data_IF_944749004897
#
_entry.id   IF_944749004897
#
_cell.length_a   1.000
_cell.length_b   1.000
_cell.length_c   1.000
_cell.angle_alpha   90.00
_cell.angle_beta   90.00
_cell.angle_gamma   90.00
#
_symmetry.space_group_name_H-M   'P 1'
#
loop_
_entity.id
_entity.type
_entity.pdbx_description
1 polymer ?
#
# COMPACT_ATOMS: atom_id res chain seq x y z
N UNK A 1 -42.34 59.84 -0.81
CA UNK A 1 -40.74 58.75 -0.35
C UNK A 1 -41.83 57.33 -0.61
N UNK A 2 -41.00 56.34 -1.55
CA UNK A 2 -41.21 55.50 -1.64
C UNK A 2 -40.29 54.31 -2.93
N UNK A 3 -39.05 54.54 -3.14
CA UNK A 3 -39.29 53.72 -4.32
C UNK A 3 -38.93 52.50 -4.01
N UNK A 4 -39.16 51.35 -4.49
CA UNK A 4 -39.69 50.00 -4.62
C UNK A 4 -38.07 49.24 -5.44
N UNK A 5 -37.24 49.07 -4.93
CA UNK A 5 -36.11 48.61 -5.83
C UNK A 5 -36.56 46.63 -6.66
N UNK A 6 -36.43 46.65 -7.32
CA UNK A 6 -36.18 44.99 -7.32
C UNK A 6 -34.95 44.61 -7.81
N UNK A 7 -34.28 44.01 -6.89
CA UNK A 7 -33.53 42.91 -7.20
C UNK A 7 -33.81 41.62 -7.31
N UNK A 8 -32.74 41.48 -8.59
CA UNK A 8 -33.19 40.21 -9.52
C UNK A 8 -32.58 39.21 -8.75
N UNK A 9 -33.19 37.70 -8.42
CA UNK A 9 -31.95 37.26 -7.91
C UNK A 9 -30.54 36.22 -8.67
N UNK A 10 -29.68 36.65 -8.41
CA UNK A 10 -28.76 35.71 -8.71
C UNK A 10 -28.94 34.03 -8.74
N UNK A 11 -29.28 33.48 -9.81
CA UNK A 11 -28.89 31.57 -10.22
C UNK A 11 -27.36 31.78 -10.05
N UNK A 12 -26.90 30.97 -9.14
CA UNK A 12 -25.75 30.69 -8.80
C UNK A 12 -26.08 28.85 -9.51
N UNK A 13 -25.02 28.78 -10.43
CA UNK A 13 -24.62 27.46 -11.36
C UNK A 13 -23.78 26.93 -10.24
N UNK A 14 -24.07 25.25 -9.51
CA UNK A 14 -23.47 24.75 -9.02
C UNK A 14 -23.00 24.05 -9.55
N UNK A 15 -21.93 23.70 -10.41
CA UNK A 15 -20.73 23.12 -10.94
C UNK A 15 -20.71 21.88 -10.15
N UNK A 16 -21.47 20.70 -10.14
CA UNK A 16 -21.37 19.37 -8.98
C UNK A 16 -20.57 18.53 -9.69
N UNK A 17 -19.18 18.51 -9.52
CA UNK A 17 -18.10 17.60 -9.82
C UNK A 17 -18.78 16.23 -8.75
N UNK A 18 -19.17 15.46 -9.75
CA UNK A 18 -19.44 13.77 -9.07
C UNK A 18 -17.78 13.36 -9.24
N UNK A 19 -17.37 13.42 -8.62
CA UNK A 19 -16.47 12.36 -8.18
C UNK A 19 -17.14 10.80 -7.99
N UNK A 20 -17.52 10.30 -9.30
CA UNK A 20 -17.24 9.02 -9.34
C UNK A 20 -16.42 7.92 -8.57
N UNK A 21 -16.54 7.37 -7.44
CA UNK A 21 -15.30 6.90 -6.44
C UNK A 21 -15.34 5.52 -7.01
N UNK A 22 -14.75 5.32 -8.19
CA UNK A 22 -14.47 4.22 -8.65
C UNK A 22 -13.40 3.48 -7.46
N UNK A 23 -14.31 2.69 -6.80
CA UNK A 23 -13.53 1.77 -5.64
C UNK A 23 -13.15 0.47 -6.59
N UNK A 24 -11.80 0.88 -7.54
CA UNK A 24 -11.51 -0.01 -7.87
C UNK A 24 -10.60 -1.33 -7.11
N UNK A 25 -10.92 -2.30 -7.32
CA UNK A 25 -10.48 -3.52 -6.61
C UNK A 25 -8.51 -3.49 -6.23
N UNK A 26 -8.24 -2.84 -5.30
CA UNK A 26 -7.07 -2.40 -4.96
C UNK A 26 -6.62 -4.01 -4.37
N UNK A 27 -7.06 -4.77 -3.97
CA UNK A 27 -6.41 -5.75 -3.20
C UNK A 27 -6.50 -7.12 -4.23
N UNK A 28 -5.44 -8.18 -3.87
CA UNK A 28 -5.48 -9.45 -4.47
C UNK A 28 -6.56 -9.96 -4.13
N UNK A 29 -7.15 -10.73 -5.28
CA UNK A 29 -9.21 -11.24 -5.45
C UNK A 29 -9.20 -12.50 -5.15
N UNK A 30 -7.88 -13.34 -5.63
CA UNK A 30 -8.59 -14.88 -6.16
C UNK A 30 -6.47 -15.43 -5.93
N UNK A 31 -6.27 -16.64 -5.45
CA UNK A 31 -5.67 -17.11 -5.17
C UNK A 31 -5.56 -18.29 -6.58
N UNK A 32 -4.45 -17.76 -7.54
CA UNK A 32 -4.18 -18.48 -8.12
C UNK A 32 -3.16 -19.86 -8.26
N UNK A 33 -2.01 -19.98 -7.71
CA UNK A 33 -1.71 -21.16 -6.85
C UNK A 33 -1.35 -21.15 -5.77
N UNK A 34 -0.79 -22.12 -5.16
CA UNK A 34 -0.65 -22.28 -3.40
C UNK A 34 0.46 -23.68 -3.41
N UNK A 35 1.82 -23.16 -2.74
CA UNK A 35 2.60 -24.31 -2.62
C UNK A 35 3.82 -24.21 -1.11
N UNK A 36 2.83 -24.69 -0.08
CA UNK A 36 3.35 -24.30 1.30
C UNK A 36 4.86 -24.93 1.12
N UNK A 37 5.51 -25.31 0.48
CA UNK A 37 6.78 -25.90 0.61
C UNK A 37 7.56 -26.40 2.28
N UNK A 38 9.02 -26.42 2.31
CA UNK A 38 9.29 -26.96 3.58
C UNK A 38 9.73 -26.16 4.73
N UNK A 39 8.60 -26.39 5.44
CA UNK A 39 8.88 -25.62 7.05
C UNK A 39 7.90 -23.95 6.79
N UNK A 40 7.30 -24.32 5.92
CA UNK A 40 5.88 -23.25 6.42
C UNK A 40 4.89 -23.67 7.79
N UNK A 41 4.75 -22.56 8.43
CA UNK A 41 4.13 -22.47 9.68
C UNK A 41 2.98 -23.50 10.15
N UNK A 42 3.01 -24.68 10.73
CA UNK A 42 1.68 -25.34 10.88
C UNK A 42 0.30 -24.66 10.92
N UNK A 43 -0.40 -24.37 10.42
CA UNK A 43 -2.20 -23.82 10.49
C UNK A 43 -1.87 -22.46 9.68
N UNK A 44 -0.97 -22.06 9.02
CA UNK A 44 -1.20 -20.56 8.77
C UNK A 44 -0.69 -21.14 6.67
N UNK A 45 -1.71 -22.74 6.75
CA UNK A 45 -1.10 -23.04 5.10
C UNK A 45 -2.65 -22.67 4.15
N UNK A 46 -3.12 -22.09 4.93
CA UNK A 46 -4.54 -20.97 3.39
C UNK A 46 -4.48 -19.65 3.13
N UNK A 47 -4.50 -20.09 1.76
CA UNK A 47 -3.94 -19.31 1.31
C UNK A 47 -4.72 -18.14 0.81
N UNK A 48 -5.95 -18.21 1.13
CA UNK A 48 -6.80 -17.20 1.67
C UNK A 48 -7.07 -16.05 1.96
N UNK A 49 -5.94 -16.02 2.97
CA UNK A 49 -5.69 -15.18 4.35
C UNK A 49 -4.82 -14.57 3.79
N UNK A 50 -4.47 -14.22 2.77
CA UNK A 50 -3.58 -13.17 1.80
C UNK A 50 -4.73 -12.59 0.75
N UNK A 51 -5.70 -12.72 0.59
CA UNK A 51 -6.65 -12.42 -0.10
C UNK A 51 -7.72 -11.29 0.56
N UNK A 52 -8.18 -9.46 -0.43
CA UNK A 52 -8.66 -8.72 0.39
C UNK A 52 -7.39 -7.79 0.95
N UNK A 53 -8.30 -7.04 2.01
CA UNK A 53 -7.91 -5.60 2.51
C UNK A 53 -6.42 -6.62 3.77
N UNK A 54 -5.11 -5.97 3.71
CA UNK A 54 -4.50 -5.97 4.56
C UNK A 54 -5.11 -5.77 6.05
N UNK A 55 -4.88 -6.62 7.17
CA UNK A 55 -5.42 -6.69 8.58
C UNK A 55 -5.11 -5.05 9.42
N UNK A 56 -6.61 -4.78 9.45
CA UNK A 56 -6.69 -3.57 10.42
C UNK A 56 -6.93 -4.24 11.80
N UNK A 57 -7.49 -4.77 11.94
CA UNK A 57 -7.80 -5.61 13.69
C UNK A 57 -7.05 -6.76 13.81
N UNK A 58 -6.55 -7.56 14.42
CA UNK A 58 -6.54 -8.57 15.27
C UNK A 58 -7.48 -9.16 15.89
N UNK A 59 -8.62 -9.94 15.63
CA UNK A 59 -9.71 -10.38 16.97
C UNK A 59 -9.14 -10.81 17.89
N UNK A 60 -9.97 -11.06 18.74
CA UNK A 60 -9.88 -12.12 19.76
C UNK A 60 -9.53 -11.66 21.11
N UNK A 61 -9.68 -12.43 22.07
CA UNK A 61 -9.31 -11.51 23.73
C UNK A 61 -7.84 -10.81 23.51
N UNK A 62 -6.94 -11.53 23.10
CA UNK A 62 -5.41 -10.99 23.06
C UNK A 62 -5.54 -10.23 21.86
N UNK A 63 -6.35 -9.57 20.95
CA UNK A 63 -6.56 -8.67 20.21
C UNK A 63 -6.34 -7.31 20.02
N UNK A 64 -6.66 -6.56 18.62
CA UNK A 64 -6.57 -5.32 18.57
C UNK A 64 -6.15 -4.45 17.57
N UNK A 65 -6.25 -3.09 17.35
CA UNK A 65 -5.65 -2.73 15.90
C UNK A 65 -4.41 -3.24 15.83
N UNK A 66 -4.72 -3.49 14.10
CA UNK A 66 -3.34 -3.52 13.82
C UNK A 66 -2.49 -2.28 13.82
N UNK A 67 -0.73 -2.07 14.19
CA UNK A 67 -0.14 -1.62 14.11
C UNK A 67 1.25 -1.49 14.07
N UNK A 68 2.28 -0.29 13.98
CA UNK A 68 3.24 -1.43 13.89
C UNK A 68 3.95 -1.68 15.25
N UNK A 69 3.52 -1.69 16.00
CA UNK A 69 3.83 -2.50 17.55
C UNK A 69 3.15 -4.05 17.70
N UNK A 70 1.65 -3.79 17.21
CA UNK A 70 1.13 -4.92 17.61
C UNK A 70 0.80 -5.61 16.06
N UNK A 71 1.02 -6.95 15.45
CA UNK A 71 1.00 -7.20 14.23
C UNK A 71 -0.31 -8.08 14.13
N UNK A 72 -0.54 -8.01 12.92
CA UNK A 72 -1.38 -9.35 12.62
C UNK A 72 -1.02 -10.77 12.68
N UNK A 73 -1.39 -11.99 13.66
CA UNK A 73 -0.81 -12.66 13.79
C UNK A 73 -1.78 -14.23 13.80
N UNK A 74 -2.69 -14.14 13.51
CA UNK A 74 -3.96 -15.14 13.24
C UNK A 74 -3.34 -15.82 11.75
N UNK A 75 -3.84 -17.68 11.97
CA UNK A 75 -4.00 -18.15 10.82
C UNK A 75 -4.71 -17.47 9.75
N UNK A 76 -5.84 -16.91 10.07
CA UNK A 76 -7.36 -16.53 9.37
C UNK A 76 -6.59 -15.01 8.74
N UNK A 77 -5.27 -14.43 9.43
CA UNK A 77 -4.50 -13.31 8.78
C UNK A 77 -3.63 -13.55 8.02
N UNK A 78 -2.86 -14.36 8.09
CA UNK A 78 -1.28 -14.54 7.84
C UNK A 78 -1.24 -16.09 6.73
N UNK A 79 -1.01 -16.10 5.71
CA UNK A 79 -0.36 -17.26 4.96
C UNK A 79 1.16 -17.35 5.61
N UNK A 80 1.23 -18.68 5.50
CA UNK A 80 2.86 -19.08 5.44
C UNK A 80 3.61 -19.63 4.40
N UNK A 81 4.85 -19.30 3.88
CA UNK A 81 5.17 -20.35 2.63
C UNK A 81 6.80 -20.06 3.26
N UNK A 82 7.04 -21.53 2.94
CA UNK A 82 8.28 -22.23 3.41
C UNK A 82 9.14 -22.60 2.20
N UNK A 83 10.83 -23.23 2.24
CA UNK A 83 11.64 -22.95 1.16
C UNK A 83 10.75 -23.69 0.25
N UNK A 84 11.19 -23.41 -1.16
CA UNK A 84 10.98 -24.01 -2.21
C UNK A 84 9.58 -24.64 -2.69
N UNK A 85 8.53 -23.16 -1.58
CA UNK A 85 7.22 -23.06 -1.79
C UNK A 85 6.73 -21.84 -2.36
N UNK A 86 5.31 -21.34 -3.00
CA UNK A 86 5.41 -20.52 -3.68
C UNK A 86 3.78 -19.71 -3.31
N UNK A 87 3.29 -18.82 -3.49
CA UNK A 87 2.19 -18.07 -3.71
C UNK A 87 2.10 -16.96 -4.87
N UNK A 88 0.84 -17.86 -5.84
CA UNK A 88 0.64 -16.84 -7.01
C UNK A 88 -0.83 -16.56 -6.82
N UNK A 89 -1.14 -14.83 -6.84
CA UNK A 89 -2.57 -14.25 -6.25
C UNK A 89 -2.65 -13.49 -8.00
N UNK A 90 -3.60 -13.05 -8.17
CA UNK A 90 -4.22 -12.80 -8.70
C UNK A 90 -5.37 -11.01 -8.65
N UNK A 91 -5.25 -10.18 -9.04
CA UNK A 91 -5.75 -9.00 -8.66
C UNK A 91 -7.15 -8.97 -9.87
N UNK A 92 -8.02 -8.09 -9.62
CA UNK A 92 -9.63 -8.33 -10.44
C UNK A 92 -9.34 -7.03 -11.28
N UNK A 93 -8.74 -6.06 -10.60
CA UNK A 93 -7.97 -4.76 -11.92
C UNK A 93 -6.51 -5.18 -11.81
N UNK A 94 -6.00 -4.79 -13.42
CA UNK A 94 -4.46 -4.85 -13.64
C UNK A 94 -3.67 -4.32 -12.67
N UNK A 95 -2.90 -4.25 -11.94
CA UNK A 95 -1.72 -3.42 -11.75
C UNK A 95 -1.12 -3.10 -12.67
N UNK A 96 -0.52 -1.46 -13.02
CA UNK A 96 -0.10 -0.91 -13.98
C UNK A 96 0.91 -0.16 -13.62
N UNK A 97 1.83 -0.22 -14.66
CA UNK A 97 2.81 0.53 -14.09
C UNK A 97 2.89 1.93 -14.45
N UNK A 98 2.58 2.85 -13.58
CA UNK A 98 2.40 4.07 -13.67
C UNK A 98 3.43 5.17 -12.86
N UNK A 99 3.94 6.15 -13.54
CA UNK A 99 5.53 6.80 -13.11
C UNK A 99 4.29 7.87 -12.09
N UNK A 100 3.06 8.17 -12.23
CA UNK A 100 2.57 9.02 -11.33
C UNK A 100 2.35 8.35 -9.75
N UNK A 101 3.07 7.38 -9.69
CA UNK A 101 2.41 6.39 -8.37
C UNK A 101 3.38 6.94 -7.52
N UNK A 102 3.30 7.12 -6.16
CA UNK A 102 3.81 7.32 -4.90
C UNK A 102 5.60 6.85 -5.02
N UNK A 103 6.92 7.28 -5.38
CA UNK A 103 7.85 6.70 -5.28
C UNK A 103 8.01 6.03 -6.83
N UNK A 104 6.92 5.79 -7.30
CA UNK A 104 7.46 5.29 -8.85
C UNK A 104 7.22 3.33 -8.84
N UNK A 105 6.35 3.02 -7.33
CA UNK A 105 5.87 1.75 -7.03
C UNK A 105 4.89 1.50 -7.10
N UNK A 106 4.44 0.40 -7.86
CA UNK A 106 2.92 -0.08 -8.60
C UNK A 106 2.08 -1.17 -7.23
N UNK A 107 3.00 -1.77 -6.57
CA UNK A 107 2.15 -2.90 -5.86
C UNK A 107 2.71 -2.60 -4.44
N UNK A 108 2.21 -3.12 -3.39
CA UNK A 108 2.61 -3.80 -2.49
C UNK A 108 2.20 -4.86 -1.53
N UNK A 109 3.30 -5.02 -1.37
CA UNK A 109 3.24 -7.04 0.01
C UNK A 109 3.24 -5.97 1.42
N UNK A 110 2.15 -6.92 2.33
CA UNK A 110 1.90 -6.75 3.65
C UNK A 110 2.71 -8.21 4.14
N UNK A 111 3.31 -8.54 5.70
CA UNK A 111 3.65 -9.07 6.34
C UNK A 111 3.30 -9.30 7.95
N UNK A 112 3.64 -10.17 8.64
CA UNK A 112 3.42 -10.11 9.81
C UNK A 112 4.06 -9.47 11.22
N UNK A 113 5.37 -8.72 10.52
CA UNK A 113 6.46 -8.30 11.36
C UNK A 113 6.08 -6.73 11.64
N UNK A 114 6.46 -6.22 13.13
CA UNK A 114 6.28 -5.50 13.75
C UNK A 114 7.59 -4.60 13.98
N UNK A 115 7.66 -3.58 14.60
CA UNK A 115 9.14 -3.02 15.55
C UNK A 115 8.77 -3.11 17.20
N UNK A 116 10.17 -3.52 17.29
CA UNK A 116 10.52 -3.95 18.85
C UNK A 116 10.44 -3.14 19.43
N UNK A 117 9.56 -2.77 20.61
CA UNK A 117 9.68 -1.91 21.50
C UNK A 117 10.64 -1.94 22.87
N UNK A 118 11.65 -0.75 22.84
CA UNK A 118 12.88 -1.03 23.98
C UNK A 118 12.52 -0.29 25.19
N UNK A 119 11.26 0.11 25.38
CA UNK A 119 10.85 1.26 27.19
C UNK A 119 10.71 0.02 27.99
N UNK A 120 11.45 0.45 29.24
CA UNK A 120 11.90 -0.49 30.52
C UNK A 120 10.36 -0.88 31.00
N UNK A 121 10.04 -1.62 31.70
CA UNK A 121 8.68 -1.87 32.64
C UNK A 121 8.76 -1.56 33.92
N UNK A 122 7.66 -0.96 34.41
CA UNK A 122 7.57 -0.71 35.89
C UNK A 122 7.38 -2.27 36.67
N UNK A 123 7.14 -2.08 37.87
CA UNK A 123 6.81 -3.41 39.09
C UNK A 123 5.59 -4.18 38.23
N UNK A 124 4.57 -3.27 37.72
CA UNK A 124 3.56 -4.05 37.49
C UNK A 124 3.32 -4.60 35.89
N UNK A 125 4.19 -4.67 34.80
CA UNK A 125 4.57 -4.94 33.71
C UNK A 125 4.00 -3.81 32.65
N UNK A 126 4.10 -2.37 32.98
CA UNK A 126 3.79 -1.47 32.54
C UNK A 126 4.73 -0.27 31.86
N UNK A 127 4.33 -0.37 30.04
CA UNK A 127 5.49 0.61 29.96
C UNK A 127 5.89 1.97 30.55
N UNK A 128 7.14 1.90 30.97
CA UNK A 128 8.10 3.45 31.46
C UNK A 128 7.86 4.39 30.40
N UNK A 129 7.45 5.12 30.29
CA UNK A 129 7.20 6.54 29.52
C UNK A 129 6.04 5.78 28.55
N UNK A 130 6.12 6.53 27.50
CA UNK A 130 5.55 6.32 25.95
C UNK A 130 6.57 5.00 24.58
N UNK A 131 5.83 4.08 24.59
CA UNK A 131 6.06 3.40 24.35
C UNK A 131 6.99 3.57 22.77
N UNK A 132 8.10 3.06 22.44
CA UNK A 132 9.02 4.05 21.33
C UNK A 132 10.15 3.06 20.98
N UNK A 133 10.74 2.62 19.71
CA UNK A 133 11.61 1.56 19.02
C UNK A 133 12.76 1.81 18.49
N UNK A 134 13.71 1.44 18.63
CA UNK A 134 15.11 1.56 17.98
C UNK A 134 14.96 1.25 16.82
N UNK A 135 13.89 0.65 15.85
CA UNK A 135 14.03 0.42 14.67
C UNK A 135 14.38 -0.82 14.51
N UNK A 136 14.82 -1.72 15.42
CA UNK A 136 14.62 -3.34 15.23
C UNK A 136 13.16 -4.06 15.27
N UNK A 137 13.52 -5.27 14.52
CA UNK A 137 11.90 -5.69 13.89
C UNK A 137 11.85 -6.83 14.89
N UNK A 138 10.85 -7.58 15.38
CA UNK A 138 10.33 -8.74 15.50
C UNK A 138 9.07 -9.50 14.60
N UNK A 139 9.28 -10.69 14.15
CA UNK A 139 8.21 -11.55 13.73
C UNK A 139 8.70 -11.52 12.32
N UNK A 140 9.41 -10.44 11.82
CA UNK A 140 10.17 -10.74 10.42
C UNK A 140 10.92 -11.92 10.07
N UNK A 141 10.41 -12.92 9.52
CA UNK A 141 10.97 -13.84 8.88
C UNK A 141 12.04 -13.37 7.75
N UNK A 142 13.17 -14.65 8.07
CA UNK A 142 14.53 -14.58 7.11
C UNK A 142 14.47 -15.31 6.13
N UNK A 143 13.55 -15.40 5.46
CA UNK A 143 13.38 -16.08 4.20
C UNK A 143 13.53 -15.29 2.87
N UNK A 144 14.18 -16.20 2.06
CA UNK A 144 14.75 -15.14 0.72
C UNK A 144 13.92 -15.71 -0.57
N UNK A 145 13.26 -14.47 -0.90
CA UNK A 145 12.23 -14.42 -1.91
C UNK A 145 12.99 -14.14 -2.80
N UNK A 146 11.87 -14.69 -4.19
CA UNK A 146 11.77 -14.11 -5.20
C UNK A 146 10.50 -13.97 -6.20
N UNK A 147 10.47 -12.24 -6.35
CA UNK A 147 9.29 -11.18 -6.69
C UNK A 147 9.10 -11.86 -8.41
N UNK A 148 7.99 -12.24 -8.47
CA UNK A 148 7.62 -12.13 -9.97
C UNK A 148 6.25 -11.92 -10.37
N UNK A 149 6.08 -11.57 -11.76
CA UNK A 149 5.00 -10.99 -12.58
C UNK A 149 4.15 -11.25 -13.61
N UNK A 150 3.09 -11.31 -13.59
CA UNK A 150 2.65 -11.87 -15.10
C UNK A 150 1.31 -11.33 -15.76
N UNK A 151 0.80 -11.06 -16.76
CA UNK A 151 0.22 -10.36 -17.51
C UNK A 151 -1.34 -11.75 -17.39
N UNK A 152 -0.54 -12.74 -17.45
CA UNK A 152 -1.65 -13.57 -18.14
C UNK A 152 -1.71 -14.88 -17.38
N UNK A 153 -0.80 -15.31 -16.55
CA UNK A 153 -0.76 -16.34 -15.28
C UNK A 153 0.11 -17.30 -15.78
N UNK A 154 1.11 -17.34 -17.01
CA UNK A 154 1.48 -18.20 -17.63
C UNK A 154 3.16 -18.11 -17.80
N UNK A 155 3.16 -16.92 -18.28
CA UNK A 155 4.68 -16.14 -18.42
C UNK A 155 5.23 -15.23 -17.64
N UNK A 156 5.92 -15.37 -16.27
CA UNK A 156 6.49 -14.56 -15.57
C UNK A 156 7.71 -14.32 -15.54
N UNK A 157 7.56 -12.99 -15.41
CA UNK A 157 8.77 -12.15 -14.77
C UNK A 157 9.44 -11.89 -13.61
N UNK A 158 10.90 -12.03 -13.78
CA UNK A 158 11.26 -12.12 -11.88
C UNK A 158 11.41 -10.42 -12.15
N UNK A 159 11.47 -9.51 -10.93
CA UNK A 159 11.77 -8.54 -10.54
C UNK A 159 13.26 -8.56 -10.28
N UNK A 160 13.83 -7.62 -10.55
CA UNK A 160 15.19 -7.73 -10.26
C UNK A 160 15.29 -7.52 -8.40
N UNK A 161 16.22 -8.77 -8.20
CA UNK A 161 16.46 -8.90 -6.85
C UNK A 161 17.85 -7.79 -6.13
N UNK A 162 18.25 -6.92 -6.85
CA UNK A 162 19.20 -6.11 -6.96
C UNK A 162 17.81 -4.52 -6.30
N UNK A 163 16.35 -4.76 -6.99
CA UNK A 163 15.98 -3.40 -6.64
C UNK A 163 15.11 -4.13 -5.91
N UNK A 164 14.14 -5.24 -6.12
CA UNK A 164 13.90 -5.96 -5.15
C UNK A 164 13.51 -6.15 -3.98
N UNK A 165 13.08 -4.78 -2.70
CA UNK A 165 12.85 -5.54 -1.17
C UNK A 165 12.68 -6.92 -0.84
N UNK A 166 12.91 -7.55 0.42
CA UNK A 166 12.01 -8.49 1.17
C UNK A 166 10.68 -7.87 0.93
N UNK A 167 9.82 -9.25 1.07
CA UNK A 167 8.29 -9.50 1.26
C UNK A 167 7.97 -8.55 2.22
N UNK A 168 9.02 -9.52 3.98
CA UNK A 168 8.20 -8.63 5.23
C UNK A 168 9.56 -8.14 6.09
N UNK A 169 10.63 -7.28 5.01
CA UNK A 169 10.95 -6.55 5.45
C UNK A 169 10.95 -5.23 5.23
N UNK A 170 10.95 -4.34 6.60
CA UNK A 170 10.72 -2.94 7.01
C UNK A 170 9.52 -2.73 6.79
N UNK A 171 8.84 -1.84 7.10
CA UNK A 171 7.44 -1.28 6.99
C UNK A 171 6.66 -1.95 7.81
N UNK A 172 6.30 -2.33 8.99
CA UNK A 172 5.16 -2.70 9.35
C UNK A 172 3.90 -2.27 9.54
N UNK A 173 2.76 -3.41 9.30
CA UNK A 173 1.79 -2.76 8.71
C UNK A 173 1.04 -1.36 9.79
N UNK A 174 0.27 -0.94 9.58
CA UNK A 174 -0.29 0.26 10.17
C UNK A 174 -1.83 -0.18 10.27
N UNK A 175 -2.51 -0.39 10.76
CA UNK A 175 -4.35 -0.77 10.38
C UNK A 175 -5.32 0.46 9.94
N UNK A 176 -4.16 1.70 10.27
CA UNK A 176 -5.33 2.88 10.65
C UNK A 176 -4.60 3.29 9.09
N UNK A 177 -3.52 2.96 8.02
CA UNK A 177 -3.32 3.85 7.46
C UNK A 177 -4.07 3.78 5.75
N UNK A 178 -3.57 4.16 4.81
CA UNK A 178 -3.84 4.08 3.80
C UNK A 178 -2.96 2.96 3.12
N UNK A 179 -3.59 1.81 2.50
CA UNK A 179 -3.08 0.97 1.86
C UNK A 179 -3.09 0.86 0.27
N UNK A 180 -3.11 2.18 0.40
CA UNK A 180 -2.72 2.03 -1.81
C UNK A 180 -1.71 2.94 -1.72
N UNK A 181 -0.85 3.59 -0.75
CA UNK A 181 0.29 4.37 -0.61
C UNK A 181 1.41 3.80 -0.22
N UNK A 182 2.36 3.58 -1.05
CA UNK A 182 3.93 3.43 -0.52
C UNK A 182 4.17 3.95 1.30
N UNK A 183 5.34 3.77 1.72
CA UNK A 183 6.16 4.22 2.70
C UNK A 183 7.09 4.67 1.97
N UNK A 184 7.91 5.94 2.27
CA UNK A 184 9.41 6.53 1.36
C UNK A 184 10.13 5.24 1.21
N UNK A 185 10.64 4.41 0.44
CA UNK A 185 11.64 3.28 0.28
C UNK A 185 13.15 3.55 0.63
N UNK A 186 13.36 4.90 0.80
CA UNK A 186 15.05 5.65 1.24
C UNK A 186 14.75 5.27 2.80
N UNK A 187 13.77 5.27 3.34
CA UNK A 187 13.74 4.76 4.99
C UNK A 187 14.24 3.66 5.31
N UNK A 188 15.48 3.77 6.03
CA UNK A 188 15.56 2.10 6.92
C UNK A 188 15.58 2.65 8.18
N UNK A 189 15.86 1.30 8.30
CA UNK A 189 15.49 0.88 10.26
C UNK A 189 15.90 1.97 11.43
N UNK A 190 17.35 2.53 10.43
CA UNK A 190 17.63 4.15 11.66
C UNK A 190 16.55 5.20 11.43
N UNK A 191 15.70 5.16 11.10
CA UNK A 191 14.91 6.37 10.89
C UNK A 191 14.35 6.37 11.71
N UNK A 192 13.87 5.21 12.00
CA UNK A 192 12.78 4.96 13.55
C UNK A 192 13.00 4.70 14.79
N UNK A 193 14.67 5.16 15.16
CA UNK A 193 15.20 4.69 16.06
C UNK A 193 14.82 5.85 16.75
N UNK A 194 14.38 5.73 17.99
CA UNK A 194 13.63 6.61 19.09
C UNK A 194 11.93 7.11 18.93
N UNK A 195 11.56 6.48 17.64
CA UNK A 195 9.88 7.14 17.57
C UNK A 195 9.46 6.40 18.45
N UNK A 196 8.25 7.08 18.37
CA UNK A 196 6.74 6.23 19.20
C UNK A 196 5.91 6.16 18.09
N UNK A 197 4.50 5.79 18.02
CA UNK A 197 3.57 5.13 17.11
C UNK A 197 3.53 6.27 16.64
N UNK A 198 3.27 7.51 16.84
CA UNK A 198 2.66 8.75 16.18
C UNK A 198 4.03 9.02 15.68
N UNK A 199 5.35 9.20 15.93
CA UNK A 199 6.84 9.43 15.25
C UNK A 199 6.91 8.42 13.92
N UNK A 200 6.28 7.49 13.99
CA UNK A 200 6.37 5.87 13.05
C UNK A 200 5.17 6.55 12.06
N UNK A 201 4.24 6.93 12.51
CA UNK A 201 2.91 6.70 11.90
C UNK A 201 3.09 8.50 10.33
N UNK A 202 4.17 9.57 11.35
CA UNK A 202 4.64 10.58 10.78
C UNK A 202 5.37 10.50 9.60
N UNK A 203 6.51 9.59 9.62
CA UNK A 203 7.08 9.20 8.94
C UNK A 203 6.34 8.34 7.58
N UNK A 204 5.55 7.69 7.98
CA UNK A 204 4.83 6.91 6.98
C UNK A 204 3.72 7.76 5.94
N UNK A 205 3.41 8.89 6.51
CA UNK A 205 2.70 9.87 5.69
C UNK A 205 1.42 9.62 5.26
N UNK A 206 0.59 8.92 6.15
CA UNK A 206 -0.23 8.13 5.93
C UNK A 206 -0.80 6.63 5.08
N UNK A 207 0.59 6.37 4.63
CA UNK A 207 0.67 4.84 4.66
C UNK A 207 0.08 3.64 5.26
N UNK A 208 -0.15 2.81 5.38
CA UNK A 208 -0.48 1.54 6.11
C UNK A 208 0.39 0.48 6.15
N UNK A 209 1.66 0.93 5.62
CA UNK A 209 3.06 0.37 5.56
C UNK A 209 2.99 -0.63 4.36
N UNK A 210 4.01 -1.92 4.52
CA UNK A 210 3.75 -2.86 3.17
C UNK A 210 5.21 -2.50 2.56
N UNK A 211 5.91 -3.72 2.23
CA UNK A 211 7.00 -3.83 1.09
C UNK A 211 6.76 -3.33 -0.31
N UNK A 212 6.96 -1.63 -1.24
CA UNK A 212 6.89 -1.76 -2.29
C UNK A 212 7.52 -2.27 -3.26
N UNK A 213 7.34 -2.63 -4.45
CA UNK A 213 7.54 -3.25 -5.77
C UNK A 213 7.07 -2.07 -7.26
N UNK A 214 7.69 -2.10 -8.07
CA UNK A 214 7.61 -1.63 -9.52
C UNK A 214 7.63 -2.51 -10.59
N UNK A 215 6.92 -2.55 -11.47
CA UNK A 215 7.20 -2.91 -12.41
C UNK A 215 8.02 -2.98 -13.47
N UNK A 216 8.71 -2.09 -13.45
CA UNK A 216 9.72 -1.90 -14.33
C UNK A 216 10.57 -2.57 -13.69
N UNK A 217 10.51 -2.97 -12.66
CA UNK A 217 11.67 -3.73 -12.36
C UNK A 217 11.81 -5.10 -13.17
N UNK A 218 10.64 -5.41 -13.83
CA UNK A 218 10.65 -7.03 -14.87
C UNK A 218 11.94 -7.15 -15.08
N UNK A 219 12.75 -8.31 -15.26
CA UNK A 219 13.36 -9.00 -16.20
C UNK A 219 13.21 -10.52 -16.88
N UNK A 220 13.72 -10.46 -18.35
CA UNK A 220 13.37 -11.85 -18.80
C UNK A 220 14.07 -12.69 -18.22
N UNK A 221 14.38 -13.90 -18.45
CA UNK A 221 15.63 -14.79 -18.64
C UNK A 221 16.82 -14.85 -18.54
N UNK A 222 17.38 -13.77 -19.48
CA UNK A 222 18.72 -13.42 -19.13
C UNK A 222 18.92 -12.01 -18.56
N UNK A 223 18.25 -11.93 -17.80
CA UNK A 223 18.43 -10.74 -17.09
C UNK A 223 18.05 -9.03 -17.65
N UNK A 224 17.39 -8.83 -18.67
CA UNK A 224 17.55 -8.22 -19.98
C UNK A 224 15.87 -7.44 -19.12
N UNK A 225 16.06 -6.02 -19.06
CA UNK A 225 14.33 -5.37 -18.38
C UNK A 225 13.30 -5.85 -19.73
N UNK A 226 12.59 -5.94 -19.18
CA UNK A 226 11.28 -5.65 -20.18
C UNK A 226 10.00 -4.53 -19.75
N UNK A 227 9.38 -4.17 -20.34
CA UNK A 227 8.01 -3.60 -20.26
C UNK A 227 6.98 -3.95 -20.17
N UNK A 228 6.37 -4.10 -18.85
CA UNK A 228 4.88 -4.75 -18.56
C UNK A 228 4.34 -3.63 -18.25
N UNK A 229 3.32 -2.82 -19.38
CA UNK A 229 2.31 -1.74 -18.86
C UNK A 229 1.57 -1.96 -17.69
N UNK A 230 1.23 -3.56 -17.82
CA UNK A 230 0.05 -4.00 -16.67
C UNK A 230 0.26 -5.29 -17.16
N UNK A 231 0.00 -5.64 -15.34
CA UNK A 231 0.17 -7.26 -15.26
C UNK A 231 -1.43 -7.80 -14.13
N UNK A 232 -1.70 -8.78 -14.18
CA UNK A 232 -2.96 -9.31 -13.36
C UNK A 232 -2.61 -10.53 -12.17
N UNK A 233 -1.24 -10.42 -11.96
CA UNK A 233 -0.43 -11.67 -11.43
C UNK A 233 0.69 -11.71 -10.49
N UNK A 234 1.03 -11.78 -9.34
CA UNK A 234 1.83 -11.27 -8.57
C UNK A 234 2.41 -12.91 -7.68
N UNK A 235 3.74 -13.49 -7.98
CA UNK A 235 4.11 -14.40 -7.44
C UNK A 235 4.93 -14.31 -6.20
N UNK A 236 5.04 -15.02 -5.48
CA UNK A 236 6.19 -15.11 -4.56
C UNK A 236 6.35 -16.52 -4.67
N UNK A 237 8.05 -16.69 -4.99
CA UNK A 237 8.90 -17.78 -4.73
C UNK A 237 9.97 -17.73 -3.03
N UNK A 238 9.52 -18.91 -2.44
CA UNK A 238 10.79 -18.85 -1.14
C UNK A 238 11.62 -19.40 -1.42
N UNK A 239 13.08 -19.33 -1.74
CA UNK A 239 13.61 -19.66 -1.83
C UNK A 239 14.54 -20.26 -0.74
N UNK A 240 14.64 -19.58 0.35
CA UNK A 240 15.04 -20.53 1.61
C UNK A 240 14.34 -19.59 2.81
N UNK A 241 14.08 -20.80 3.83
CA UNK A 241 13.87 -20.22 5.05
C UNK A 241 12.23 -20.31 5.14
N UNK A 242 11.58 -19.32 5.37
CA UNK A 242 9.74 -18.64 5.19
C UNK A 242 9.64 -17.43 5.14
N UNK A 243 8.75 -17.32 4.81
CA UNK A 243 7.66 -16.09 4.87
C UNK A 243 6.41 -15.93 5.52
N UNK A 244 5.41 -15.12 5.79
CA UNK A 244 4.25 -14.59 6.45
C UNK A 244 3.94 -13.61 5.70
N UNK A 245 2.54 -14.17 5.07
CA UNK A 245 1.79 -12.76 4.05
C UNK A 245 0.31 -12.82 4.40
N UNK A 246 0.51 -11.31 4.84
CA UNK A 246 -1.10 -10.63 5.31
C UNK A 246 -2.37 -10.35 3.82
N UNK A 247 -1.36 -9.74 2.89
CA UNK A 247 -2.17 -8.93 1.87
C UNK A 247 -1.25 -8.85 0.91
N UNK A 248 -1.85 -8.25 -0.55
CA UNK A 248 -1.12 -7.62 -2.01
C UNK A 248 -2.09 -6.53 -1.82
N UNK A 249 -1.96 -5.09 -2.40
CA UNK A 249 -2.57 -4.18 -2.67
C UNK A 249 -1.76 -3.57 -3.96
N UNK A 250 -2.62 -2.56 -5.02
CA UNK A 250 -2.49 -1.85 -5.61
C UNK A 250 -1.75 -0.59 -5.10
N UNK A 251 -0.89 -0.50 -6.08
CA UNK A 251 -0.59 1.17 -5.49
C UNK A 251 -2.12 2.53 -6.76
N UNK A 252 -1.91 3.39 -5.57
CA UNK A 252 -2.81 4.25 -6.35
C UNK A 252 -2.13 5.53 -7.19
N UNK A 253 -2.44 5.80 -8.25
CA UNK A 253 -2.11 7.93 -8.45
C UNK A 253 -2.35 8.74 -7.63
N UNK A 254 -1.28 9.50 -7.52
CA UNK A 254 -1.45 10.40 -6.60
C UNK A 254 -2.43 11.00 -7.64
N UNK A 255 -3.74 11.76 -6.59
CA UNK A 255 -4.29 12.58 -7.34
C UNK A 255 -3.56 13.85 -7.95
N UNK A 256 -3.41 14.44 -9.14
CA UNK A 256 -3.13 15.47 -9.39
C UNK A 256 -3.32 16.47 -8.77
N UNK A 257 -2.68 17.45 -7.97
CA UNK A 257 -3.55 18.68 -7.26
C UNK A 257 -4.47 19.55 -7.84
N UNK A 258 -5.62 19.39 -8.59
CA UNK A 258 -6.56 19.88 -8.95
C UNK A 258 -6.59 21.33 -10.31
N UNK A 259 -5.04 20.75 -11.35
CA UNK A 259 -4.72 21.32 -11.93
C UNK A 259 -5.59 21.86 -13.37
N UNK A 260 -6.22 20.71 -13.77
CA UNK A 260 -7.21 20.83 -14.55
C UNK A 260 -8.53 21.68 -14.27
N UNK A 261 -8.95 21.04 -13.06
CA UNK A 261 -9.59 22.38 -12.27
C UNK A 261 -9.96 24.15 -12.45
N UNK A 262 -8.48 23.84 -11.72
CA UNK A 262 -7.79 25.31 -11.72
C UNK A 262 -7.80 26.17 -13.43
N UNK A 263 -7.28 25.20 -14.15
CA UNK A 263 -7.42 25.82 -15.87
C UNK A 263 -8.53 25.74 -16.22
N UNK A 264 -9.57 24.93 -15.99
CA UNK A 264 -10.91 24.96 -16.22
C UNK A 264 -11.61 26.42 -15.44
N UNK A 265 -11.14 26.53 -14.37
CA UNK A 265 -11.68 28.01 -13.44
C UNK A 265 -11.16 29.12 -14.17
N UNK A 266 -9.59 29.17 -14.51
CA UNK A 266 -9.24 30.22 -15.30
C UNK A 266 -9.73 30.51 -16.60
N UNK A 267 -10.27 29.60 -17.34
CA UNK A 267 -10.26 29.98 -18.70
C UNK A 267 -12.40 30.19 -18.71
N UNK A 268 -12.57 29.77 -17.81
CA UNK A 268 -14.44 29.99 -17.56
C UNK A 268 -14.15 31.82 -17.24
N UNK A 269 -13.21 32.15 -16.65
CA UNK A 269 -13.06 33.67 -16.00
C UNK A 269 -12.69 34.26 -16.81
N UNK A 270 -11.40 33.50 -18.18
CA UNK A 270 -11.00 34.93 -18.83
C UNK A 270 -11.95 34.81 -20.21
N UNK A 271 -13.30 33.89 -20.15
CA UNK A 271 -13.93 33.83 -21.33
C UNK A 271 -15.50 34.72 -20.54
N UNK A 272 -15.37 35.07 -19.54
CA UNK A 272 -16.50 35.72 -18.95
C UNK A 272 -15.69 37.17 -18.76
N UNK A 273 -14.74 37.64 -18.71
CA UNK A 273 -14.19 39.13 -18.68
C UNK A 273 -13.99 39.34 -20.18
N UNK A 274 -13.82 38.45 -21.41
CA UNK A 274 -13.87 38.73 -22.69
C UNK A 274 -15.29 39.64 -23.15
N UNK A 275 -16.49 38.60 -22.54
CA UNK A 275 -17.80 39.17 -22.85
C UNK A 275 -18.65 40.18 -21.96
N UNK A 276 -17.70 40.60 -20.74
CA UNK A 276 -18.31 41.87 -20.29
C UNK A 276 -17.48 42.73 -20.66
N UNK A 277 -16.67 42.80 -21.48
CA UNK A 277 -15.49 44.34 -22.02
C UNK A 277 -16.19 45.05 -23.13
N UNK A 278 -16.53 43.49 -24.25
CA UNK A 278 -17.59 43.71 -25.34
C UNK A 278 -19.09 44.05 -24.84
N UNK A 279 -19.53 44.33 -24.17
CA UNK A 279 -20.80 45.08 -23.29
C UNK A 279 -21.32 46.58 -22.96
N UNK A 280 -19.84 46.94 -23.02
CA UNK A 280 -20.21 48.45 -22.60
C UNK A 280 -19.73 49.24 -23.50
N UNK A 281 -20.40 49.99 -24.60
CA UNK A 281 -20.43 51.09 -24.92
C UNK A 281 -19.76 52.24 -24.25
#
# INVERSE_FOLDING_TARGET
MKYHCWIRPLAFLGVAVLTLGQGQAQFARQVHDYQAGSGAANGYTNPAAALGEPSRITPGPFGGPVDPFNTAYLDSQLVSIGAGGSLTVKFATPLLNDPAHSYGLDFLIFGGAGFIITNAFDSEFNYIGTPATDGGMFGAQTGQTRVSVSADGTQFFTLNPALAPAVEALFPTDGQGNFSQPVNPALGTTAFAGLTLEGIRALYSASGGGAGFDLAWAEDAQGLPVELPAVNFVRIDVLSGKIEVDAFSQVSAVPEPAGWALLALGSVILAWRRNVIATNP
#
